data_IF_645944427440
#
_entry.id   IF_645944427440
#
_cell.length_a   1.000
_cell.length_b   1.000
_cell.length_c   1.000
_cell.angle_alpha   90.00
_cell.angle_beta   90.00
_cell.angle_gamma   90.00
#
_symmetry.space_group_name_H-M   'P 1'
#
loop_
_entity.id
_entity.type
_entity.pdbx_description
1 polymer ?
#
# COMPACT_ATOMS: atom_id res chain seq x y z
N UNK A 1 22.59 5.06 24.73
CA UNK A 1 21.17 5.45 23.34
C UNK A 1 22.01 6.50 22.45
N UNK A 2 22.65 5.99 21.71
CA UNK A 2 22.82 6.89 20.49
C UNK A 2 21.56 7.01 19.44
N UNK A 3 21.15 8.37 19.35
CA UNK A 3 20.14 8.60 18.48
C UNK A 3 20.36 9.26 17.33
N UNK A 4 20.71 7.72 16.25
CA UNK A 4 21.41 7.76 14.86
C UNK A 4 20.29 8.92 13.96
N UNK A 5 20.65 10.75 14.21
CA UNK A 5 19.65 11.28 13.48
C UNK A 5 19.79 10.87 11.87
N UNK A 6 18.68 10.40 11.39
CA UNK A 6 18.79 10.48 10.08
C UNK A 6 19.22 11.72 9.03
N UNK A 7 20.38 11.56 8.18
CA UNK A 7 20.75 12.49 7.39
C UNK A 7 19.49 12.48 6.34
N UNK A 8 19.21 14.04 5.98
CA UNK A 8 17.91 14.27 5.12
C UNK A 8 18.97 14.63 3.88
N UNK A 9 19.10 13.20 2.55
CA UNK A 9 19.67 13.84 1.39
C UNK A 9 19.27 14.62 0.79
N UNK A 10 19.70 15.90 0.05
CA UNK A 10 18.84 16.91 -0.98
C UNK A 10 19.25 15.91 -2.29
N UNK A 11 17.96 16.13 -3.19
CA UNK A 11 17.98 15.51 -4.70
C UNK A 11 17.23 16.46 -5.16
N UNK A 12 17.80 16.86 -6.86
CA UNK A 12 17.24 17.22 -7.54
C UNK A 12 16.00 16.52 -8.65
N UNK A 13 15.02 16.91 -9.01
CA UNK A 13 13.74 15.94 -9.47
C UNK A 13 13.28 17.10 -10.18
N UNK A 14 13.35 16.67 -11.71
CA UNK A 14 12.54 17.46 -12.52
C UNK A 14 11.04 16.90 -12.41
N UNK A 15 10.46 18.18 -12.61
CA UNK A 15 8.68 18.04 -12.47
C UNK A 15 8.24 19.47 -13.02
N UNK A 16 6.95 18.87 -14.01
CA UNK A 16 6.42 19.95 -14.76
C UNK A 16 5.83 21.16 -13.99
N UNK A 17 5.39 22.37 -14.84
CA UNK A 17 4.84 23.21 -14.17
C UNK A 17 3.51 23.61 -13.09
N UNK A 18 2.57 22.26 -13.51
CA UNK A 18 1.66 22.10 -13.22
C UNK A 18 1.81 21.72 -12.00
N UNK A 19 2.53 20.35 -11.68
CA UNK A 19 2.61 20.00 -10.48
C UNK A 19 3.12 20.78 -9.58
N UNK A 20 4.52 21.44 -10.19
CA UNK A 20 4.97 22.61 -9.21
C UNK A 20 4.16 23.62 -8.20
N UNK A 21 3.16 24.15 -9.08
CA UNK A 21 2.17 24.91 -9.18
C UNK A 21 1.19 24.51 -7.70
N UNK A 22 0.71 23.55 -7.97
CA UNK A 22 -0.66 22.24 -6.95
C UNK A 22 0.64 22.44 -5.79
N UNK A 23 1.73 21.73 -5.51
CA UNK A 23 2.53 21.52 -4.61
C UNK A 23 2.47 22.95 -3.81
N UNK A 24 2.83 24.17 -4.60
CA UNK A 24 3.05 25.59 -3.62
C UNK A 24 1.70 25.88 -3.17
N UNK A 25 0.81 25.83 -4.05
CA UNK A 25 -0.78 25.71 -3.28
C UNK A 25 -0.85 24.80 -2.32
N UNK A 26 -0.35 24.03 -2.20
CA UNK A 26 -0.86 22.99 -0.94
C UNK A 26 -0.10 23.04 -0.17
N UNK A 27 1.34 23.33 0.15
CA UNK A 27 2.08 24.27 0.91
C UNK A 27 1.96 25.60 1.62
N UNK A 28 1.09 26.02 0.69
CA UNK A 28 0.77 27.54 1.66
C UNK A 28 -0.76 27.19 2.13
N UNK A 29 -1.47 26.53 1.90
CA UNK A 29 -2.64 26.33 2.27
C UNK A 29 -2.74 25.49 3.96
N UNK A 30 -1.76 24.78 3.62
CA UNK A 30 -1.49 23.76 4.96
C UNK A 30 -0.42 23.89 5.93
N UNK A 31 0.43 25.18 5.24
CA UNK A 31 1.73 25.48 6.12
C UNK A 31 2.76 24.57 6.32
N UNK A 32 2.96 23.53 5.27
CA UNK A 32 3.88 22.56 5.35
C UNK A 32 4.94 22.83 3.87
N UNK A 33 6.41 22.37 4.22
CA UNK A 33 7.07 22.41 3.46
C UNK A 33 6.70 21.24 2.20
N UNK A 34 6.81 21.91 0.54
CA UNK A 34 6.61 20.90 -0.25
C UNK A 34 7.47 19.29 -0.01
N UNK A 35 8.54 19.77 0.64
CA UNK A 35 9.51 18.28 0.85
C UNK A 35 8.48 17.43 1.66
N UNK A 36 7.63 17.61 2.35
CA UNK A 36 7.09 16.90 3.15
C UNK A 36 5.91 15.86 2.45
N UNK A 37 5.08 17.12 1.66
CA UNK A 37 4.13 16.39 0.89
C UNK A 37 4.82 15.37 0.23
N UNK A 38 5.91 15.96 -0.88
CA UNK A 38 6.58 14.84 -1.79
C UNK A 38 6.97 13.33 -0.88
N UNK A 39 7.80 13.71 0.46
CA UNK A 39 8.22 12.17 1.00
C UNK A 39 7.00 11.76 1.77
N UNK A 40 5.57 12.18 1.82
CA UNK A 40 4.17 11.42 2.03
C UNK A 40 3.75 10.86 1.12
N UNK A 41 3.98 11.55 -0.45
CA UNK A 41 3.55 10.82 -1.65
C UNK A 41 4.51 9.55 -2.16
N UNK A 42 5.54 9.82 -1.96
CA UNK A 42 6.56 8.98 -2.46
C UNK A 42 6.22 7.67 -1.22
N UNK A 43 6.18 7.87 -0.19
CA UNK A 43 6.00 7.02 0.93
C UNK A 43 4.92 5.96 0.35
N UNK A 44 3.74 6.86 0.39
CA UNK A 44 2.21 5.88 0.00
C UNK A 44 2.56 5.37 -1.00
N UNK A 45 3.23 5.79 -2.10
CA UNK A 45 3.53 5.09 -3.60
C UNK A 45 4.30 3.57 -3.66
N UNK A 46 5.56 4.03 -2.72
CA UNK A 46 6.55 2.95 -2.60
C UNK A 46 4.95 1.51 -1.40
N UNK A 47 4.56 2.11 -0.57
CA UNK A 47 3.48 1.35 0.02
C UNK A 47 2.49 0.41 -0.96
N UNK A 48 1.58 1.40 -1.57
CA UNK A 48 1.35 0.54 -2.30
C UNK A 48 1.23 -0.56 -3.55
N UNK A 49 2.76 0.25 -4.51
CA UNK A 49 3.92 -0.84 -5.47
C UNK A 49 4.00 -2.03 -4.74
N UNK A 50 4.30 -2.33 -3.11
CA UNK A 50 4.84 -3.19 -2.49
C UNK A 50 3.16 -4.37 -2.16
N UNK A 51 2.18 -3.42 -1.96
CA UNK A 51 0.38 -3.78 -1.78
C UNK A 51 0.32 -4.94 -3.16
N UNK A 52 0.39 -4.24 -3.97
CA UNK A 52 -0.02 -4.55 -5.31
C UNK A 52 1.19 -5.59 -5.59
N UNK A 53 2.37 -5.64 -6.09
CA UNK A 53 3.73 -6.58 -5.81
C UNK A 53 2.95 -8.05 -4.49
N UNK A 54 2.37 -8.14 -3.69
CA UNK A 54 2.05 -8.92 -2.94
C UNK A 54 1.39 -9.39 -3.20
N UNK A 55 -0.04 -8.89 -3.84
CA UNK A 55 -1.04 -9.01 -4.24
C UNK A 55 -1.06 -10.28 -5.70
N UNK A 56 0.11 -10.00 -6.94
CA UNK A 56 0.24 -10.64 -7.60
C UNK A 56 1.15 -11.66 -6.84
N UNK A 57 1.53 -12.18 -5.96
CA UNK A 57 2.30 -12.91 -5.90
C UNK A 57 1.52 -14.08 -5.08
N UNK A 58 0.19 -13.75 -4.12
CA UNK A 58 -0.56 -14.15 -3.72
C UNK A 58 -1.43 -15.25 -4.75
N UNK A 59 -1.55 -14.17 -6.03
CA UNK A 59 -2.90 -14.58 -6.76
C UNK A 59 -2.00 -16.02 -7.66
N UNK A 60 -0.83 -15.50 -8.25
CA UNK A 60 -0.16 -16.23 -8.96
C UNK A 60 0.27 -17.58 -7.55
N UNK A 61 0.46 -17.65 -6.61
CA UNK A 61 0.77 -18.59 -5.63
C UNK A 61 -0.93 -19.40 -5.69
N UNK A 62 -1.93 -18.89 -6.37
CA UNK A 62 -3.51 -19.78 -5.91
C UNK A 62 -2.77 -20.47 -7.87
N UNK A 63 -3.24 -19.64 -8.37
CA UNK A 63 -3.44 -20.29 -9.74
C UNK A 63 -2.43 -21.10 -10.35
N UNK A 64 -0.93 -21.29 -9.79
CA UNK A 64 -0.29 -22.33 -9.64
C UNK A 64 -0.33 -23.51 -9.02
N UNK A 65 -0.68 -23.67 -7.83
CA UNK A 65 -1.29 -24.98 -7.12
C UNK A 65 -3.02 -24.79 -6.68
N UNK A 66 -3.69 -25.05 -7.87
CA UNK A 66 -4.86 -24.68 -7.36
C UNK A 66 -5.91 -25.25 -6.20
N UNK A 67 -6.42 -25.17 -5.53
CA UNK A 67 -6.98 -26.37 -4.23
C UNK A 67 -8.20 -27.34 -5.09
N UNK A 68 -7.99 -28.77 -4.60
CA UNK A 68 -8.48 -29.89 -4.99
C UNK A 68 -10.15 -29.24 -4.50
N UNK A 69 -10.68 -29.19 -6.03
CA UNK A 69 -12.35 -29.07 -5.84
C UNK A 69 -13.00 -29.72 -4.68
N UNK A 70 -12.78 -31.00 -4.31
CA UNK A 70 -12.93 -31.69 -2.89
C UNK A 70 -12.92 -31.33 -1.62
N UNK A 71 -11.64 -30.71 -2.06
CA UNK A 71 -11.37 -29.85 -0.25
C UNK A 71 -12.14 -28.69 -0.26
N UNK A 72 -12.34 -28.02 -1.44
CA UNK A 72 -13.15 -26.92 -1.39
C UNK A 72 -14.55 -26.96 -0.91
N UNK A 73 -15.13 -28.02 -1.63
CA UNK A 73 -16.59 -28.49 -1.46
C UNK A 73 -16.87 -29.09 0.16
N UNK A 74 -15.99 -29.73 0.50
CA UNK A 74 -16.02 -29.79 2.21
C UNK A 74 -15.88 -28.70 3.06
N UNK A 75 -14.77 -27.79 2.67
CA UNK A 75 -14.68 -26.46 3.59
C UNK A 75 -16.13 -25.59 3.43
N UNK A 76 -16.81 -25.52 2.28
CA UNK A 76 -17.65 -24.70 2.12
C UNK A 76 -19.52 -25.57 3.07
N UNK A 77 -19.44 -26.40 2.76
CA UNK A 77 -19.88 -27.56 3.69
C UNK A 77 -20.23 -27.18 5.10
N UNK A 78 -18.93 -27.03 5.93
CA UNK A 78 -18.88 -27.03 7.04
C UNK A 78 -19.07 -25.24 7.19
N UNK A 79 -18.51 -24.85 6.90
CA UNK A 79 -19.10 -22.90 6.54
C UNK A 79 -20.01 -22.56 6.36
N UNK A 80 -20.95 -23.48 5.51
CA UNK A 80 -22.70 -23.33 5.87
C UNK A 80 -23.15 -23.06 7.01
N UNK A 81 -22.71 -24.82 7.85
CA UNK A 81 -23.05 -24.80 9.25
C UNK A 81 -22.71 -23.94 10.22
N UNK A 82 -21.47 -23.68 10.30
CA UNK A 82 -20.80 -22.62 11.47
C UNK A 82 -21.14 -21.12 11.22
N UNK A 83 -20.77 -20.66 9.86
CA UNK A 83 -20.95 -19.25 10.27
C UNK A 83 -22.23 -18.60 10.38
N UNK A 84 -23.57 -19.09 10.18
CA UNK A 84 -24.73 -19.03 10.75
C UNK A 84 -25.33 -18.93 12.17
N UNK A 85 -24.20 -19.77 13.01
CA UNK A 85 -23.97 -19.73 14.45
C UNK A 85 -23.41 -18.99 15.41
N UNK A 86 -22.56 -18.35 14.14
CA UNK A 86 -21.10 -17.02 14.86
C UNK A 86 -22.18 -15.39 14.94
N UNK A 87 -21.55 -14.74 16.44
CA UNK A 87 -22.23 -13.42 16.74
C UNK A 87 -21.42 -12.53 16.33
N UNK A 88 -20.51 -12.53 15.28
CA UNK A 88 -19.58 -11.44 14.72
C UNK A 88 -20.73 -10.12 14.00
#
# INVERSE_FOLDING_TARGET
MLRTTMVKKVIQVPVDEALLTALDQLSRKQRKARSEFIRQACQRYIEQLESEELDRLYQHGYESLPEEAETGEAQIAVACEVLPREQW
#
